data_IF_950947867371
#
_entry.id   IF_950947867371
#
_cell.length_a   1.000
_cell.length_b   1.000
_cell.length_c   1.000
_cell.angle_alpha   90.00
_cell.angle_beta   90.00
_cell.angle_gamma   90.00
#
_symmetry.space_group_name_H-M   'P 1'
#
loop_
_entity.id
_entity.type
_entity.pdbx_description
1 polymer ?
#
# COMPACT_ATOMS: atom_id res chain seq x y z
N UNK A 1 -5.01 2.55 -32.37
CA UNK A 1 -6.74 2.24 -31.96
C UNK A 1 -6.47 3.41 -30.60
N UNK A 2 -7.42 4.44 -30.48
CA UNK A 2 -7.17 4.75 -29.20
C UNK A 2 -8.15 4.39 -28.29
N UNK A 3 -7.47 3.44 -27.18
CA UNK A 3 -8.64 2.95 -26.06
C UNK A 3 -8.75 4.23 -25.34
N UNK A 4 -10.42 4.28 -25.46
CA UNK A 4 -11.06 5.14 -24.39
C UNK A 4 -10.99 3.70 -23.47
N UNK A 5 -10.52 5.32 -22.10
CA UNK A 5 -10.46 4.30 -20.70
C UNK A 5 -12.34 4.10 -20.55
N UNK A 6 -12.42 2.70 -19.58
CA UNK A 6 -13.91 2.59 -19.06
C UNK A 6 -14.13 3.86 -18.02
N UNK A 7 -15.31 4.74 -18.93
CA UNK A 7 -16.07 5.65 -17.64
C UNK A 7 -16.46 4.91 -16.27
N UNK A 8 -15.49 5.58 -15.54
CA UNK A 8 -16.15 4.78 -14.35
C UNK A 8 -17.67 5.66 -13.85
N UNK A 9 -18.73 5.27 -13.40
CA UNK A 9 -19.59 6.50 -12.97
C UNK A 9 -19.29 6.82 -11.63
N UNK A 10 -18.29 8.04 -11.82
CA UNK A 10 -18.32 8.82 -10.54
C UNK A 10 -19.86 9.52 -10.12
N UNK A 11 -19.99 8.50 -8.64
CA UNK A 11 -20.81 9.79 -8.10
C UNK A 11 -20.61 10.79 -8.01
N UNK A 12 -20.58 11.77 -8.72
CA UNK A 12 -20.38 13.23 -8.79
C UNK A 12 -20.39 13.77 -7.52
N UNK A 13 -19.53 13.93 -6.06
CA UNK A 13 -19.30 14.18 -4.91
C UNK A 13 -19.52 16.27 -5.45
N UNK A 14 -20.99 16.33 -5.09
CA UNK A 14 -20.99 17.95 -5.61
C UNK A 14 -20.85 18.75 -3.88
N UNK A 15 -20.49 18.53 -3.29
CA UNK A 15 -19.80 19.38 -1.95
C UNK A 15 -18.45 18.68 -1.62
N UNK A 16 -17.70 19.85 -0.73
CA UNK A 16 -17.02 19.49 -0.83
C UNK A 16 -15.95 18.78 0.39
N UNK A 17 -17.09 17.61 1.10
CA UNK A 17 -17.11 16.83 1.97
C UNK A 17 -15.63 15.55 2.23
N UNK A 18 -15.91 15.32 0.06
CA UNK A 18 -14.97 14.28 0.31
C UNK A 18 -13.88 14.95 -0.63
N UNK A 19 -12.90 14.60 -0.55
CA UNK A 19 -11.02 14.78 -1.65
C UNK A 19 -11.53 13.78 -3.16
N UNK A 20 -11.73 14.70 -4.14
CA UNK A 20 -11.99 13.67 -5.38
C UNK A 20 -10.93 13.47 -5.83
N UNK A 21 -10.77 12.33 -6.28
CA UNK A 21 -9.46 11.91 -7.77
C UNK A 21 -8.90 12.89 -8.33
N UNK A 22 -8.04 12.68 -8.42
CA UNK A 22 -7.18 13.80 -9.84
C UNK A 22 -6.70 13.13 -10.83
N UNK A 23 -6.80 13.11 -11.99
CA UNK A 23 -6.13 12.46 -12.83
C UNK A 23 -4.63 12.02 -13.25
N UNK A 24 -3.88 13.64 -11.93
CA UNK A 24 -2.29 13.25 -11.69
C UNK A 24 -2.07 12.47 -10.10
N UNK A 25 -3.02 12.60 -10.11
CA UNK A 25 -3.32 12.71 -8.13
C UNK A 25 -2.79 14.07 -7.23
N UNK A 26 -2.92 14.36 -5.79
CA UNK A 26 -2.61 15.39 -5.12
C UNK A 26 -0.68 14.96 -4.79
N UNK A 27 0.00 16.04 -4.86
CA UNK A 27 1.15 15.87 -3.67
C UNK A 27 1.09 15.34 -2.52
N UNK A 28 1.95 14.67 -2.28
CA UNK A 28 1.60 13.71 -0.79
C UNK A 28 1.63 15.27 0.64
N UNK A 29 2.74 15.99 0.27
CA UNK A 29 2.73 17.18 1.36
C UNK A 29 1.65 18.07 1.14
N UNK A 30 0.49 18.31 0.30
CA UNK A 30 -0.71 18.71 -0.20
C UNK A 30 -1.67 18.95 0.78
N UNK A 31 -2.41 20.17 0.90
CA UNK A 31 -3.54 20.15 1.95
C UNK A 31 -4.54 19.51 1.81
N UNK A 32 -5.03 19.14 0.72
CA UNK A 32 -6.17 17.91 -0.19
C UNK A 32 -5.53 16.58 0.49
N UNK A 33 -4.44 16.13 -0.03
CA UNK A 33 -3.76 14.77 0.75
C UNK A 33 -4.28 14.70 2.36
N UNK A 34 -3.50 15.64 2.32
CA UNK A 34 -3.27 15.82 4.37
C UNK A 34 -4.78 15.67 4.83
N UNK A 35 -5.95 15.81 4.15
CA UNK A 35 -7.29 15.56 4.35
C UNK A 35 -8.09 14.09 3.90
N UNK A 36 -7.07 13.15 4.04
CA UNK A 36 -7.43 11.74 3.72
C UNK A 36 -6.71 10.83 4.35
N UNK A 37 -7.72 10.09 5.56
CA UNK A 37 -7.44 9.74 6.62
C UNK A 37 -8.05 8.36 6.59
N UNK A 38 -6.95 6.99 6.60
CA UNK A 38 -7.46 5.72 6.40
C UNK A 38 -6.22 4.99 5.99
N UNK A 39 -6.36 3.88 5.91
CA UNK A 39 -5.62 2.89 5.60
C UNK A 39 -6.16 2.22 4.21
N UNK A 40 -7.18 2.54 3.54
CA UNK A 40 -7.51 2.90 2.29
C UNK A 40 -7.03 3.65 1.23
N UNK A 41 -5.68 4.76 1.63
CA UNK A 41 -5.10 5.64 0.66
C UNK A 41 -4.76 4.96 0.21
N UNK A 42 -3.92 3.36 0.79
CA UNK A 42 -3.05 2.79 -0.06
C UNK A 42 -4.07 1.32 -0.15
N UNK A 43 -4.10 0.99 -1.70
CA UNK A 43 -4.73 -0.55 -2.21
C UNK A 43 -3.74 -1.49 -1.94
N UNK A 44 -4.01 -2.76 -1.81
CA UNK A 44 -3.03 -3.47 -2.48
C UNK A 44 -3.85 -5.07 -2.53
N UNK A 45 -3.51 -5.22 -4.01
CA UNK A 45 -4.60 -6.48 -4.36
C UNK A 45 -3.67 -8.18 -4.06
N UNK A 46 -2.28 -8.14 -4.72
CA UNK A 46 -1.16 -9.14 -4.37
C UNK A 46 0.65 -8.35 -4.60
N UNK A 47 1.11 -9.25 -3.91
CA UNK A 47 2.64 -9.18 -4.24
C UNK A 47 3.38 -8.96 -5.42
N UNK A 48 3.97 -8.70 -5.82
CA UNK A 48 5.57 -8.59 -7.04
C UNK A 48 6.85 -8.55 -6.56
N UNK A 49 6.79 -10.17 -6.64
CA UNK A 49 9.07 -10.51 -6.37
C UNK A 49 9.61 -9.03 -7.37
N UNK A 50 10.47 -8.27 -7.11
CA UNK A 50 11.28 -7.10 -8.02
C UNK A 50 12.52 -7.92 -7.37
N UNK A 51 13.50 -9.05 -8.58
CA UNK A 51 14.67 -8.84 -8.14
C UNK A 51 15.59 -7.54 -7.97
N UNK A 52 16.64 -7.64 -7.24
CA UNK A 52 17.45 -6.89 -7.61
C UNK A 52 18.78 -7.99 -7.89
N UNK A 53 19.40 -8.03 -9.04
CA UNK A 53 20.29 -9.20 -9.06
C UNK A 53 20.58 -9.43 -11.00
N UNK A 54 20.86 -10.52 -11.17
CA UNK A 54 21.08 -10.80 -12.42
C UNK A 54 19.68 -11.78 -13.03
N UNK A 55 19.18 -11.20 -13.28
CA UNK A 55 18.20 -12.77 -14.34
C UNK A 55 18.10 -12.97 -15.78
N UNK A 56 18.31 -14.37 -16.41
CA UNK A 56 18.25 -14.23 -17.69
C UNK A 56 19.51 -13.49 -18.59
N UNK A 57 20.31 -12.84 -17.52
CA UNK A 57 21.64 -12.04 -18.18
C UNK A 57 21.46 -10.10 -18.39
N UNK A 58 20.53 -10.26 -17.67
CA UNK A 58 19.98 -8.92 -17.39
C UNK A 58 20.42 -8.48 -16.11
N UNK A 59 20.96 -7.76 -15.51
CA UNK A 59 21.07 -7.01 -14.47
C UNK A 59 19.54 -6.16 -13.97
N UNK A 60 19.35 -6.52 -12.95
CA UNK A 60 18.17 -5.30 -12.42
C UNK A 60 18.22 -4.37 -11.19
N UNK A 61 18.49 -3.44 -11.22
CA UNK A 61 17.82 -2.33 -9.65
C UNK A 61 16.65 -2.24 -9.22
N UNK A 62 16.17 -1.94 -8.01
CA UNK A 62 15.40 -1.05 -7.99
C UNK A 62 15.18 0.09 -7.34
N UNK A 63 14.36 0.75 -7.30
CA UNK A 63 14.61 2.17 -7.00
C UNK A 63 13.14 2.81 -6.48
N UNK A 64 12.81 2.85 -5.26
CA UNK A 64 11.51 3.19 -4.85
C UNK A 64 12.08 4.73 -4.81
N UNK A 65 11.34 5.60 -5.48
CA UNK A 65 11.04 7.04 -5.54
C UNK A 65 10.12 7.52 -4.30
N UNK A 66 10.17 8.76 -3.40
CA UNK A 66 9.49 9.65 -2.83
C UNK A 66 10.02 10.51 -2.46
N UNK A 67 8.60 11.62 -2.36
CA UNK A 67 9.23 13.20 -1.85
C UNK A 67 9.30 12.81 -0.41
N UNK A 68 10.30 13.72 -0.09
CA UNK A 68 10.83 13.92 1.52
C UNK A 68 9.54 14.67 2.06
N UNK A 69 8.67 14.10 2.72
CA UNK A 69 8.05 15.54 3.79
C UNK A 69 8.56 15.94 4.63
N UNK A 70 9.53 16.07 5.05
CA UNK A 70 10.41 16.72 6.26
C UNK A 70 12.33 16.70 5.83
N UNK A 71 12.32 18.07 6.36
CA UNK A 71 14.33 17.66 6.67
C UNK A 71 14.53 17.08 7.21
N UNK A 72 16.05 16.78 6.59
CA UNK A 72 16.92 16.04 8.17
C UNK A 72 17.87 14.34 7.03
N UNK A 73 18.67 14.58 8.33
CA UNK A 73 19.24 13.16 8.36
C UNK A 73 18.20 11.75 7.85
N UNK A 74 18.41 10.79 7.07
CA UNK A 74 17.70 9.67 7.25
C UNK A 74 18.43 8.66 8.12
N UNK A 75 18.18 7.75 8.42
CA UNK A 75 18.57 7.21 9.85
C UNK A 75 18.48 5.94 9.23
N UNK A 76 17.09 4.92 8.75
CA UNK A 76 16.96 3.94 8.79
C UNK A 76 16.10 3.64 7.38
N UNK A 77 15.78 2.79 7.17
CA UNK A 77 14.91 1.99 5.76
C UNK A 77 14.66 0.80 6.58
N UNK A 78 12.90 0.00 6.42
CA UNK A 78 12.50 -0.96 6.03
C UNK A 78 12.12 -1.07 4.73
N UNK A 79 12.32 -2.24 4.22
CA UNK A 79 11.44 -2.85 3.28
C UNK A 79 11.25 -4.48 3.48
N UNK A 80 10.69 -4.77 2.10
CA UNK A 80 9.84 -5.63 2.11
C UNK A 80 10.76 -7.02 1.93
N UNK A 81 11.15 -7.92 2.46
CA UNK A 81 11.89 -8.79 1.88
C UNK A 81 11.31 -10.25 2.17
N UNK A 82 10.69 -10.76 1.08
CA UNK A 82 10.53 -12.29 1.32
C UNK A 82 11.94 -13.26 1.18
N UNK A 83 11.56 -14.50 1.30
CA UNK A 83 12.34 -15.56 1.33
C UNK A 83 11.92 -16.34 0.90
N UNK A 84 12.70 -17.74 0.19
CA UNK A 84 11.77 -19.05 -0.26
C UNK A 84 12.47 -18.90 -1.63
N UNK A 85 12.19 -20.06 -2.29
CA UNK A 85 12.21 -20.59 -3.60
C UNK A 85 11.44 -19.58 -4.59
N UNK A 86 11.99 -18.41 -5.86
CA UNK A 86 11.24 -17.48 -6.53
C UNK A 86 11.66 -16.29 -6.33
N UNK A 87 11.39 -16.06 -4.60
CA UNK A 87 12.34 -14.71 -3.96
C UNK A 87 13.30 -14.44 -4.10
N UNK A 88 14.78 -15.30 -3.95
CA UNK A 88 16.07 -15.88 -3.38
C UNK A 88 16.67 -16.44 -4.42
N UNK A 89 17.90 -16.76 -4.89
CA UNK A 89 18.74 -17.85 -5.21
C UNK A 89 20.39 -17.51 -4.26
N UNK A 90 20.61 -18.77 -3.75
CA UNK A 90 21.92 -18.81 -3.61
C UNK A 90 21.81 -18.39 -1.95
N UNK A 91 22.80 -17.35 -1.70
CA UNK A 91 23.18 -16.42 -0.36
C UNK A 91 22.09 -15.17 -0.41
N UNK A 92 21.13 -15.17 -1.31
CA UNK A 92 20.84 -13.87 -1.30
C UNK A 92 21.21 -12.95 -1.77
N UNK A 93 22.39 -12.78 -2.22
CA UNK A 93 23.63 -11.70 -2.58
C UNK A 93 23.58 -10.78 -1.40
N UNK A 94 24.89 -9.57 -1.78
CA UNK A 94 24.75 -8.70 -0.70
C UNK A 94 24.01 -7.06 -1.58
N UNK A 95 23.03 -6.88 -0.51
CA UNK A 95 22.87 -5.73 -1.68
C UNK A 95 22.53 -4.57 -1.02
N UNK A 96 23.02 -3.57 -1.60
CA UNK A 96 23.69 -2.10 -1.07
C UNK A 96 22.61 -1.48 -1.29
N UNK A 97 22.52 -0.65 -0.12
CA UNK A 97 20.93 0.15 -0.29
C UNK A 97 21.10 1.49 -0.16
N UNK A 98 21.11 2.58 -1.09
CA UNK A 98 21.90 3.83 -1.49
C UNK A 98 20.64 5.21 -1.35
N UNK A 99 20.86 6.02 -1.01
CA UNK A 99 19.67 7.02 -0.89
C UNK A 99 20.41 8.41 -1.98
N UNK A 100 19.73 8.59 -3.12
CA UNK A 100 20.14 9.37 -4.49
C UNK A 100 19.03 10.20 -4.25
N UNK A 101 19.53 11.70 -4.89
CA UNK A 101 19.12 12.38 -4.98
C UNK A 101 18.29 11.84 -6.78
N UNK A 102 17.06 12.84 -7.02
CA UNK A 102 16.70 12.25 -8.53
C UNK A 102 17.23 13.16 -9.45
N UNK A 103 17.41 12.88 -10.80
CA UNK A 103 17.76 13.33 -12.04
C UNK A 103 17.52 14.85 -12.18
N UNK A 104 16.40 14.76 -11.94
CA UNK A 104 15.42 16.06 -12.95
C UNK A 104 14.98 16.13 -14.02
N UNK A 105 14.80 14.86 -14.50
CA UNK A 105 14.78 14.60 -15.21
C UNK A 105 12.86 14.36 -15.89
N UNK A 106 12.10 14.54 -16.68
CA UNK A 106 10.89 14.36 -16.93
C UNK A 106 10.60 12.85 -16.29
N UNK A 107 11.10 11.50 -16.45
CA UNK A 107 11.03 10.76 -15.81
C UNK A 107 11.43 10.29 -14.05
N UNK A 108 12.35 11.25 -13.77
CA UNK A 108 12.02 10.98 -12.19
C UNK A 108 12.63 10.01 -11.83
N UNK A 109 14.21 9.71 -12.13
CA UNK A 109 14.93 8.61 -12.29
C UNK A 109 16.12 9.06 -11.13
N UNK A 110 16.82 7.60 -10.65
CA UNK A 110 17.71 8.51 -9.54
C UNK A 110 19.36 8.81 -10.35
N UNK A 111 19.31 9.54 -9.66
CA UNK A 111 20.68 9.92 -10.54
C UNK A 111 21.96 9.72 -9.97
N UNK A 112 22.36 8.69 -10.70
CA UNK A 112 23.39 7.20 -10.84
C UNK A 112 24.61 7.97 -11.10
N UNK A 113 25.00 9.63 -10.80
CA UNK A 113 26.85 9.86 -11.07
C UNK A 113 26.24 10.75 -9.45
N UNK A 114 25.56 10.92 -9.13
CA UNK A 114 25.69 11.68 -7.83
C UNK A 114 25.97 10.96 -6.28
N UNK A 115 26.86 11.39 -5.83
CA UNK A 115 27.02 10.95 -4.40
C UNK A 115 25.71 10.64 -3.49
N UNK A 116 25.73 9.13 -3.04
CA UNK A 116 24.92 9.11 -2.16
C UNK A 116 24.63 9.63 -0.86
N UNK A 117 23.59 9.84 -0.46
CA UNK A 117 23.26 10.70 0.76
C UNK A 117 23.68 10.01 1.83
N UNK A 118 22.84 8.79 1.92
CA UNK A 118 23.67 7.47 2.90
C UNK A 118 23.36 6.16 2.19
N UNK A 119 24.30 5.38 3.23
CA UNK A 119 24.45 3.64 2.58
C UNK A 119 24.44 2.91 3.37
N UNK A 120 23.73 1.54 3.24
CA UNK A 120 23.88 0.35 4.29
C UNK A 120 23.71 -0.70 3.48
N UNK A 121 23.94 -2.18 4.51
CA UNK A 121 23.72 -3.17 3.17
C UNK A 121 23.22 -4.09 3.93
N UNK A 122 22.63 -4.97 3.20
CA UNK A 122 21.59 -6.10 3.27
C UNK A 122 22.12 -7.36 2.89
N UNK A 123 22.68 -8.27 3.76
CA UNK A 123 22.98 -9.71 3.50
C UNK A 123 22.27 -10.78 3.64
N UNK A 124 20.69 -11.07 3.27
CA UNK A 124 19.89 -12.01 4.11
C UNK A 124 20.35 -13.60 4.08
N UNK A 125 21.83 -14.34 4.28
CA UNK A 125 22.61 -14.96 4.56
C UNK A 125 21.92 -16.60 4.32
N UNK A 126 21.04 -16.78 3.11
CA UNK A 126 20.11 -17.65 2.96
C UNK A 126 21.13 -19.12 2.34
N UNK A 127 20.75 -19.83 2.43
CA UNK A 127 20.65 -21.73 1.97
C UNK A 127 19.90 -21.59 0.69
N UNK A 128 20.49 -21.73 -0.64
CA UNK A 128 19.53 -21.84 -1.68
C UNK A 128 18.44 -20.99 -1.88
N UNK A 129 18.58 -19.62 -1.41
CA UNK A 129 17.40 -18.87 -1.32
C UNK A 129 16.16 -18.94 -0.16
N UNK A 130 16.68 -20.28 0.55
CA UNK A 130 15.82 -20.26 1.89
C UNK A 130 16.53 -19.86 3.45
N UNK A 131 16.09 -19.53 4.15
CA UNK A 131 16.48 -18.69 5.59
C UNK A 131 16.85 -20.29 6.42
N UNK A 132 18.06 -19.53 6.83
CA UNK A 132 18.87 -20.95 8.17
C UNK A 132 18.84 -20.60 8.94
N UNK A 133 18.05 -19.48 9.70
CA UNK A 133 17.65 -18.89 11.05
C UNK A 133 16.39 -17.89 10.69
N UNK A 134 15.95 -17.44 12.09
CA UNK A 134 15.16 -16.63 12.42
C UNK A 134 15.28 -15.11 12.12
N UNK A 135 15.51 -14.89 11.27
CA UNK A 135 15.45 -13.52 10.77
C UNK A 135 14.46 -12.92 10.44
N UNK A 136 14.39 -11.43 10.98
CA UNK A 136 12.97 -10.37 10.55
C UNK A 136 13.46 -10.89 8.99
N UNK A 137 12.00 -11.00 8.87
CA UNK A 137 11.13 -10.70 7.43
C UNK A 137 11.66 -9.41 6.95
N UNK A 138 11.73 -8.21 8.20
CA UNK A 138 11.57 -6.81 7.46
C UNK A 138 12.64 -6.07 8.57
N UNK A 139 14.09 -6.15 8.56
CA UNK A 139 14.61 -5.53 9.24
C UNK A 139 15.02 -4.16 8.43
N UNK A 140 14.97 -3.51 10.32
CA UNK A 140 15.05 -1.98 10.44
C UNK A 140 16.67 -2.06 9.69
N UNK A 141 17.16 -1.28 8.87
CA UNK A 141 18.51 -1.16 8.53
C UNK A 141 18.70 0.20 8.52
N UNK A 142 19.78 0.31 9.20
CA UNK A 142 20.49 1.96 9.79
C UNK A 142 21.62 1.89 8.59
N UNK A 143 21.53 3.22 8.24
CA UNK A 143 22.15 3.71 7.40
C UNK A 143 23.63 4.01 7.82
N UNK A 144 24.82 3.13 7.37
CA UNK A 144 26.10 3.47 7.91
C UNK A 144 26.30 4.82 7.47
N UNK A 145 26.68 5.26 6.56
CA UNK A 145 27.15 6.36 5.96
C UNK A 145 25.79 7.34 5.73
N UNK A 146 25.36 8.84 5.80
CA UNK A 146 24.92 9.16 5.97
C UNK A 146 25.20 10.91 5.85
N UNK A 147 25.50 11.14 5.96
CA UNK A 147 26.78 12.47 5.76
C UNK A 147 25.70 13.87 5.50
N UNK A 148 24.64 13.31 4.39
CA UNK A 148 23.88 14.43 4.22
C UNK A 148 22.48 14.49 4.11
N UNK A 149 21.57 15.93 4.15
CA UNK A 149 20.39 15.70 4.85
C UNK A 149 19.04 15.83 3.56
N UNK A 150 17.85 15.56 3.78
CA UNK A 150 17.28 15.18 2.60
C UNK A 150 16.43 16.86 3.19
N UNK A 151 15.91 17.19 1.92
CA UNK A 151 15.54 18.78 2.11
C UNK A 151 13.58 18.12 1.68
N UNK A 152 12.92 18.68 2.41
CA UNK A 152 11.24 18.51 2.77
C UNK A 152 10.70 18.96 1.16
N UNK A 153 10.08 18.40 0.21
CA UNK A 153 9.86 18.89 -0.98
C UNK A 153 10.09 17.93 -1.89
N UNK A 154 11.70 18.14 -1.81
CA UNK A 154 12.64 17.37 -2.89
C UNK A 154 12.17 15.77 -2.87
N UNK A 155 12.55 15.42 -4.40
CA UNK A 155 12.64 13.99 -4.94
C UNK A 155 14.00 13.06 -4.73
N UNK A 156 13.70 11.77 -4.05
CA UNK A 156 14.78 11.15 -3.56
C UNK A 156 14.90 9.70 -4.27
N UNK A 157 15.33 8.96 -4.33
CA UNK A 157 15.58 7.27 -4.28
C UNK A 157 16.16 6.13 -3.17
N UNK A 158 15.26 5.52 -2.88
CA UNK A 158 16.04 4.54 -2.05
C UNK A 158 16.34 3.44 -2.87
N UNK A 159 17.61 3.42 -3.65
CA UNK A 159 18.24 2.70 -4.74
C UNK A 159 18.58 0.91 -4.37
N UNK A 160 18.18 -0.24 -4.59
CA UNK A 160 18.49 -1.74 -4.50
C UNK A 160 19.76 -2.11 -5.60
N UNK A 161 20.89 -2.08 -5.28
CA UNK A 161 21.71 -2.90 -6.31
C UNK A 161 22.51 -4.20 -5.42
N UNK A 162 22.47 -5.34 -6.18
CA UNK A 162 22.82 -6.45 -5.86
C UNK A 162 24.44 -6.20 -6.19
N UNK A 163 25.69 -6.38 -5.13
CA UNK A 163 26.91 -5.99 -5.35
C UNK A 163 27.69 -7.57 -4.77
N UNK A 164 26.59 -8.57 -4.98
CA UNK A 164 27.40 -9.79 -4.85
C UNK A 164 28.56 -9.83 -5.92
N UNK A 165 29.83 -10.99 -5.29
CA UNK A 165 30.61 -11.26 -6.81
C UNK A 165 29.94 -11.98 -7.83
N UNK A 166 29.19 -12.86 -7.77
CA UNK A 166 28.60 -13.38 -8.25
C UNK A 166 26.48 -13.40 -8.18
N UNK A 167 26.34 -12.33 -8.73
CA UNK A 167 24.98 -11.68 -8.70
C UNK A 167 24.06 -12.46 -9.28
N UNK A 168 24.18 -13.40 -10.54
CA UNK A 168 23.51 -14.11 -11.28
C UNK A 168 23.09 -15.52 -10.34
N UNK A 169 24.01 -15.77 -9.33
CA UNK A 169 23.71 -17.02 -8.57
C UNK A 169 23.19 -16.95 -7.15
N UNK A 170 23.17 -15.42 -6.70
CA UNK A 170 23.00 -14.59 -5.32
C UNK A 170 22.28 -13.94 -5.40
N UNK A 171 20.88 -13.68 -5.64
CA UNK A 171 20.12 -12.13 -5.88
C UNK A 171 18.46 -12.47 -4.59
N UNK A 172 17.75 -11.46 -4.24
CA UNK A 172 17.08 -11.61 -3.55
C UNK A 172 15.68 -10.38 -4.33
N UNK A 173 14.89 -10.86 -3.66
CA UNK A 173 13.65 -9.94 -4.49
C UNK A 173 13.50 -8.99 -3.20
N UNK A 174 13.20 -7.50 -3.41
CA UNK A 174 12.79 -6.75 -2.72
C UNK A 174 11.01 -6.66 -3.19
N UNK A 175 10.46 -6.96 -2.50
CA UNK A 175 8.77 -6.84 -3.05
C UNK A 175 8.29 -5.46 -2.91
N UNK A 176 6.86 -5.53 -3.67
CA UNK A 176 6.26 -3.97 -3.76
C UNK A 176 4.69 -4.77 -3.76
N UNK A 177 3.90 -3.93 -3.09
CA UNK A 177 2.37 -3.84 -3.48
C UNK A 177 1.82 -3.79 -4.86
N UNK A 178 1.01 -5.11 -5.20
CA UNK A 178 0.41 -4.05 -6.78
C UNK A 178 -0.72 -4.44 -6.62
N UNK A 179 -1.45 -3.76 -7.34
CA UNK A 179 -3.05 -3.33 -7.61
C UNK A 179 -3.08 -3.95 -9.32
N UNK A 180 -3.77 -4.86 -9.74
CA UNK A 180 -4.52 -4.96 -10.87
C UNK A 180 -5.22 -3.74 -11.47
N UNK A 181 -4.23 -3.29 -12.38
CA UNK A 181 -4.75 -1.87 -13.12
C UNK A 181 -6.58 -1.90 -13.18
N UNK A 182 -6.88 -2.74 -13.60
CA UNK A 182 -8.48 -2.98 -13.76
C UNK A 182 -9.20 -2.26 -12.72
N UNK A 183 -8.68 -2.46 -11.51
CA UNK A 183 -8.50 -2.06 -10.06
C UNK A 183 -8.83 -0.94 -9.63
N UNK A 184 -7.60 -0.06 -10.62
CA UNK A 184 -7.42 1.20 -10.31
C UNK A 184 -5.52 1.40 -10.29
N UNK A 185 -5.28 2.51 -9.53
CA UNK A 185 -4.13 2.34 -9.16
C UNK A 185 -3.43 2.49 -7.60
N UNK A 186 -2.77 1.87 -6.84
CA UNK A 186 -2.40 1.40 -5.66
C UNK A 186 -3.01 3.00 -4.62
N UNK A 187 -2.21 3.72 -5.22
CA UNK A 187 -3.07 5.16 -4.23
C UNK A 187 -3.85 5.93 -5.26
N UNK A 188 -5.37 6.00 -5.32
CA UNK A 188 -5.73 6.79 -6.26
C UNK A 188 -6.04 8.29 -6.09
N UNK A 189 -5.83 8.95 -5.14
CA UNK A 189 -5.42 9.99 -4.61
C UNK A 189 -3.53 11.09 -5.02
N UNK A 190 -3.15 10.00 -4.77
CA UNK A 190 -1.38 10.20 -4.74
C UNK A 190 -0.68 10.30 -6.07
N UNK A 191 -0.23 11.73 -6.22
CA UNK A 191 0.84 11.38 -7.71
C UNK A 191 1.69 10.40 -7.53
N UNK A 192 1.61 9.81 -8.36
CA UNK A 192 2.95 8.53 -8.73
C UNK A 192 4.16 8.99 -8.70
N UNK A 193 4.46 10.31 -8.80
CA UNK A 193 5.69 10.54 -8.60
C UNK A 193 6.17 10.46 -7.31
N UNK A 194 5.25 11.51 -6.55
CA UNK A 194 5.73 11.22 -4.77
C UNK A 194 5.36 10.05 -4.02
N UNK A 195 5.59 8.82 -4.75
CA UNK A 195 5.30 7.56 -3.95
C UNK A 195 5.55 6.71 -5.31
N UNK A 196 6.56 6.07 -5.39
CA UNK A 196 6.71 5.00 -6.66
C UNK A 196 7.46 4.23 -6.80
N UNK A 197 7.37 3.62 -8.07
CA UNK A 197 9.08 2.09 -8.19
C UNK A 197 8.91 2.26 -9.27
N UNK A 198 10.25 2.34 -9.68
CA UNK A 198 11.71 2.39 -10.70
C UNK A 198 12.06 1.57 -10.49
N UNK A 199 12.44 0.47 -12.11
CA UNK A 199 13.15 -0.56 -12.29
C UNK A 199 13.93 -0.08 -13.11
N UNK A 200 15.57 0.06 -13.18
CA UNK A 200 16.63 -0.71 -13.96
C UNK A 200 16.62 -1.81 -14.34
N UNK A 201 17.29 -1.58 -16.21
CA UNK A 201 17.64 -2.67 -16.66
C UNK A 201 18.80 -2.35 -17.10
N UNK A 202 19.73 -3.56 -17.69
CA UNK A 202 20.48 -3.36 -18.03
C UNK A 202 21.52 -4.94 -18.96
N UNK A 203 21.58 -4.70 -19.98
CA UNK A 203 22.65 -5.78 -20.25
C UNK A 203 24.20 -5.47 -20.09
N UNK A 204 24.93 -6.36 -19.82
CA UNK A 204 26.49 -6.19 -19.39
C UNK A 204 27.04 -5.02 -20.52
N UNK A 205 27.77 -4.28 -20.46
CA UNK A 205 28.21 -3.05 -20.76
C UNK A 205 27.40 -2.39 -21.60
N UNK A 206 26.07 -1.90 -21.06
CA UNK A 206 25.59 -1.23 -21.71
C UNK A 206 25.02 -0.16 -20.79
N UNK A 207 24.15 0.51 -20.89
CA UNK A 207 23.33 2.02 -20.01
C UNK A 207 22.22 1.01 -19.36
N UNK A 208 21.97 2.11 -17.78
CA UNK A 208 20.78 1.16 -17.22
C UNK A 208 19.24 2.00 -18.33
N UNK A 209 18.71 1.08 -18.80
CA UNK A 209 16.57 1.44 -19.32
C UNK A 209 15.93 1.70 -18.11
N UNK A 210 15.44 2.43 -17.82
CA UNK A 210 14.42 2.37 -16.63
C UNK A 210 13.36 2.41 -16.99
N UNK A 211 12.44 2.22 -16.02
CA UNK A 211 11.14 2.34 -16.83
C UNK A 211 9.98 2.36 -15.07
N UNK A 212 9.26 3.32 -15.11
CA UNK A 212 8.50 3.54 -13.82
C UNK A 212 6.97 2.77 -13.99
N UNK A 213 7.09 1.94 -12.87
CA UNK A 213 6.62 0.47 -12.61
C UNK A 213 5.22 1.16 -11.82
N UNK A 214 5.20 2.38 -11.41
CA UNK A 214 3.97 2.95 -10.66
C UNK A 214 3.15 3.62 -11.77
N UNK A 215 3.35 4.26 -12.54
CA UNK A 215 2.94 5.09 -13.86
C UNK A 215 2.47 4.20 -14.91
N UNK A 216 3.12 2.97 -15.48
CA UNK A 216 3.30 2.49 -16.71
C UNK A 216 2.85 1.30 -16.24
N UNK A 217 3.17 0.49 -15.09
CA UNK A 217 2.80 -0.56 -14.91
C UNK A 217 3.71 -1.72 -15.02
N UNK A 218 3.76 -3.40 -14.68
CA UNK A 218 4.16 -3.95 -15.72
C UNK A 218 3.30 -5.36 -15.55
N UNK A 219 3.15 -6.02 -16.95
CA UNK A 219 1.61 -6.47 -17.38
C UNK A 219 0.71 -5.73 -16.92
N UNK A 220 0.01 -6.37 -16.19
CA UNK A 220 -1.82 -5.71 -15.91
C UNK A 220 -1.69 -5.14 -14.46
N UNK A 221 -0.30 -5.43 -13.82
CA UNK A 221 -0.12 -4.44 -12.81
C UNK A 221 0.57 -2.96 -12.42
N UNK A 222 0.03 -2.53 -11.39
CA UNK A 222 0.60 -0.90 -11.01
C UNK A 222 1.35 -1.23 -10.06
N UNK A 223 2.33 -0.30 -9.33
CA UNK A 223 3.34 -1.16 -8.43
C UNK A 223 3.29 0.18 -7.21
N UNK A 224 3.38 -0.18 -5.87
CA UNK A 224 3.58 0.74 -5.09
C UNK A 224 4.82 0.09 -4.06
N UNK A 225 5.97 1.37 -3.75
CA UNK A 225 6.45 0.49 -2.20
C UNK A 225 6.15 0.09 -1.57
N UNK A 226 6.73 -0.99 -0.78
CA UNK A 226 6.14 -1.17 0.58
C UNK A 226 7.83 -0.82 1.43
N UNK A 227 7.99 0.24 2.43
CA UNK A 227 8.65 0.94 2.16
C UNK A 227 8.43 2.06 3.73
N UNK A 228 9.08 1.52 4.92
CA UNK A 228 9.25 2.85 6.03
C UNK A 228 10.51 3.30 5.67
N UNK A 229 10.50 4.78 6.05
CA UNK A 229 11.39 6.06 6.44
C UNK A 229 11.84 6.16 7.45
N UNK A 230 12.59 6.46 8.27
CA UNK A 230 12.76 6.69 9.58
C UNK A 230 14.02 7.70 9.54
N UNK A 231 13.50 8.84 10.31
CA UNK A 231 14.55 10.40 10.01
C UNK A 231 15.53 9.88 11.54
N UNK A 232 16.41 10.59 11.55
CA UNK A 232 17.26 11.05 12.97
C UNK A 232 16.23 11.77 14.45
N UNK A 233 15.75 12.32 13.73
CA UNK A 233 14.53 12.83 14.66
C UNK A 233 13.61 11.73 15.40
N UNK A 234 13.49 10.56 14.91
CA UNK A 234 12.35 9.49 15.05
C UNK A 234 11.30 9.83 14.73
N UNK A 235 11.15 10.79 13.56
CA UNK A 235 9.99 11.03 12.50
C UNK A 235 9.92 9.69 11.34
N UNK A 236 8.94 9.41 11.29
CA UNK A 236 8.52 8.06 10.18
C UNK A 236 7.92 8.60 8.71
N UNK A 237 8.04 8.21 7.83
CA UNK A 237 7.21 8.06 6.55
C UNK A 237 7.14 6.93 5.72
N UNK A 238 6.25 6.79 5.52
CA UNK A 238 6.01 5.59 4.14
C UNK A 238 4.31 5.37 4.28
N UNK A 239 4.64 3.79 3.77
CA UNK A 239 3.83 2.95 3.21
C UNK A 239 4.00 1.68 3.38
N UNK A 240 3.76 0.45 4.09
CA UNK A 240 3.82 -0.61 4.00
C UNK A 240 2.94 -2.11 3.60
N UNK A 241 2.52 -1.71 3.33
CA UNK A 241 1.06 -2.48 2.66
C UNK A 241 1.45 -3.82 2.58
N UNK A 242 1.52 -4.98 2.51
CA UNK A 242 2.66 -6.36 2.57
C UNK A 242 1.89 -7.49 1.80
N UNK A 243 0.73 -7.90 2.73
CA UNK A 243 -0.34 -8.91 2.25
C UNK A 243 -1.68 -8.64 1.64
N UNK A 244 -2.22 -9.20 1.00
CA UNK A 244 -3.47 -9.00 0.28
C UNK A 244 -4.20 -10.24 0.52
N UNK A 245 -5.73 -9.86 1.25
CA UNK A 245 -6.92 -10.44 1.31
C UNK A 245 -7.78 -10.38 0.23
N UNK A 246 -7.47 -10.18 -0.92
CA UNK A 246 -7.93 -10.00 -2.49
C UNK A 246 -7.49 -11.19 -3.26
N UNK A 247 -7.29 -12.14 -2.90
CA UNK A 247 -7.21 -13.59 -3.42
C UNK A 247 -8.25 -14.51 -3.42
N UNK A 248 -9.13 -14.63 -4.30
CA UNK A 248 -10.76 -15.65 -4.27
C UNK A 248 -10.83 -16.95 -4.79
N UNK A 249 -11.21 -18.22 -4.48
CA UNK A 249 -12.05 -17.53 -3.19
C UNK A 249 -11.68 -17.28 -1.90
N UNK A 250 -10.17 -17.25 -1.07
CA UNK A 250 -10.24 -18.12 -0.12
C UNK A 250 -10.06 -17.29 0.99
N UNK A 251 -9.52 -16.07 0.48
CA UNK A 251 -8.96 -14.96 1.51
C UNK A 251 -9.83 -13.58 1.38
N UNK A 252 -10.68 -13.38 0.35
CA UNK A 252 -11.79 -12.29 0.34
C UNK A 252 -13.14 -12.29 1.37
N UNK A 253 -13.30 -11.56 2.07
CA UNK A 253 -14.98 -11.97 2.91
C UNK A 253 -15.87 -11.53 2.08
N UNK A 254 -16.88 -12.06 2.47
CA UNK A 254 -17.89 -11.60 1.62
C UNK A 254 -19.17 -10.81 3.08
N UNK A 255 -19.13 -9.84 2.70
CA UNK A 255 -20.05 -8.90 3.38
C UNK A 255 -21.83 -9.43 3.49
N UNK A 256 -22.70 -9.74 4.65
CA UNK A 256 -24.01 -10.11 4.44
C UNK A 256 -24.23 -9.24 5.64
N UNK A 257 -26.16 -9.16 5.48
CA UNK A 257 -26.47 -8.77 6.69
C UNK A 257 -26.07 -9.80 8.29
N UNK A 258 -25.94 -10.83 7.99
CA UNK A 258 -25.44 -11.92 9.17
C UNK A 258 -24.20 -11.78 9.63
N UNK A 259 -23.37 -11.54 8.36
CA UNK A 259 -21.82 -11.53 8.26
C UNK A 259 -20.93 -10.12 8.08
N UNK A 260 -21.39 -8.30 8.82
CA UNK A 260 -20.94 -7.70 8.59
C UNK A 260 -19.45 -7.36 9.12
N UNK A 261 -18.77 -6.45 8.31
CA UNK A 261 -17.11 -6.32 8.60
C UNK A 261 -17.46 -4.52 8.68
N UNK A 262 -16.62 -4.12 9.85
CA UNK A 262 -15.87 -2.46 10.37
C UNK A 262 -14.67 -2.44 9.95
N UNK A 263 -14.36 -1.31 9.80
CA UNK A 263 -12.98 -0.52 10.49
C UNK A 263 -12.99 0.04 11.76
N UNK A 264 -12.25 -0.68 12.83
CA UNK A 264 -12.38 0.24 13.87
C UNK A 264 -11.07 1.29 14.10
N UNK A 265 -11.35 2.65 14.11
CA UNK A 265 -10.31 3.60 14.24
C UNK A 265 -10.35 4.12 15.50
N UNK A 266 -9.35 4.26 15.99
CA UNK A 266 -8.58 4.92 17.19
C UNK A 266 -7.74 6.39 17.07
N UNK A 267 -8.03 7.41 16.58
CA UNK A 267 -7.48 8.49 16.00
C UNK A 267 -5.43 9.00 17.28
N UNK A 268 -4.93 9.37 17.01
CA UNK A 268 -3.99 9.44 17.80
C UNK A 268 -4.16 11.16 18.47
N UNK A 269 -4.86 11.91 17.03
CA UNK A 269 -5.28 13.45 17.36
C UNK A 269 -7.11 13.65 17.36
N UNK A 270 -7.59 14.44 17.39
CA UNK A 270 -8.46 14.86 16.88
C UNK A 270 -8.80 14.79 15.13
N UNK A 271 -10.01 14.18 14.79
CA UNK A 271 -10.11 14.69 13.70
C UNK A 271 -11.85 15.16 13.44
N UNK A 272 -11.75 15.75 12.05
CA UNK A 272 -13.33 16.11 11.68
C UNK A 272 -13.49 15.86 10.47
N UNK A 273 -14.26 14.69 10.37
CA UNK A 273 -14.83 13.90 9.60
C UNK A 273 -15.82 14.43 8.99
N UNK A 274 -15.47 14.81 7.22
CA UNK A 274 -16.29 15.11 6.21
C UNK A 274 -17.09 14.33 5.16
N UNK A 275 -16.79 12.97 4.98
CA UNK A 275 -16.96 12.07 4.13
C UNK A 275 -16.15 10.64 4.24
N UNK A 276 -16.25 9.49 3.90
CA UNK A 276 -15.99 8.21 3.76
C UNK A 276 -15.38 8.00 2.09
N UNK A 277 -14.69 7.29 1.93
CA UNK A 277 -14.55 6.25 0.90
C UNK A 277 -14.63 4.50 1.19
N UNK A 278 -15.22 4.15 0.41
CA UNK A 278 -14.46 2.36 0.78
C UNK A 278 -14.40 1.64 -0.81
N UNK A 279 -13.47 0.84 -0.68
CA UNK A 279 -13.37 0.18 -1.75
C UNK A 279 -13.84 -1.26 -1.70
N UNK A 280 -15.22 -1.61 -2.13
CA UNK A 280 -15.58 -2.61 -2.53
C UNK A 280 -16.85 -3.43 -3.44
N UNK A 281 -17.52 -4.36 -4.14
CA UNK A 281 -17.70 -5.03 -4.85
C UNK A 281 -19.06 -5.59 -4.55
N UNK A 282 -20.44 -5.49 -5.01
CA UNK A 282 -21.41 -6.07 -5.03
C UNK A 282 -21.30 -8.01 -5.81
N UNK A 283 -21.41 -8.62 -4.98
CA UNK A 283 -21.52 -9.89 -5.39
C UNK A 283 -22.87 -10.49 -6.09
N UNK A 284 -23.51 -9.89 -4.99
CA UNK A 284 -25.09 -9.75 -5.51
C UNK A 284 -25.70 -8.31 -5.56
N UNK A 285 -26.50 -7.89 -6.21
CA UNK A 285 -26.72 -6.30 -6.03
C UNK A 285 -27.50 -6.47 -5.03
N UNK A 286 -27.64 -5.50 -4.46
CA UNK A 286 -28.68 -4.50 -3.58
C UNK A 286 -27.63 -3.11 -2.72
N UNK A 287 -28.05 -3.41 -1.86
CA UNK A 287 -27.63 -2.10 -0.91
C UNK A 287 -27.05 -2.63 0.46
N UNK A 288 -25.78 -1.81 0.81
CA UNK A 288 -24.80 -1.95 1.48
C UNK A 288 -24.88 -0.47 2.28
N UNK A 289 -25.40 -0.77 3.83
CA UNK A 289 -25.87 0.32 4.70
C UNK A 289 -24.70 0.57 5.23
N UNK A 290 -23.72 1.47 5.62
CA UNK A 290 -22.79 1.91 6.03
C UNK A 290 -23.13 3.06 7.68
N UNK A 291 -22.44 3.06 8.60
CA UNK A 291 -22.37 3.75 10.10
C UNK A 291 -21.03 4.01 10.64
N UNK A 292 -20.73 5.03 10.59
CA UNK A 292 -20.14 5.57 12.07
C UNK A 292 -20.54 5.39 13.35
N UNK A 293 -19.83 4.87 13.70
CA UNK A 293 -20.18 4.81 15.69
C UNK A 293 -19.38 4.65 16.21
N UNK A 294 -19.80 5.31 17.79
CA UNK A 294 -19.13 5.39 18.78
C UNK A 294 -19.02 4.10 20.00
N UNK A 295 -18.76 3.43 20.15
CA UNK A 295 -19.52 2.51 20.65
C UNK A 295 -20.50 2.10 19.83
N UNK A 296 -22.00 2.02 21.16
CA UNK A 296 -23.16 1.35 20.23
C UNK A 296 -23.84 2.81 19.81
N UNK A 297 -23.33 3.65 20.04
CA UNK A 297 -24.08 5.43 19.06
C UNK A 297 -23.84 5.24 17.89
N UNK A 298 -24.83 5.15 16.77
CA UNK A 298 -24.55 6.08 15.32
C UNK A 298 -24.56 7.24 15.35
N UNK A 299 -23.34 7.78 14.87
CA UNK A 299 -23.23 9.33 14.74
C UNK A 299 -23.40 9.69 13.72
N UNK A 300 -23.51 8.80 12.67
CA UNK A 300 -23.43 8.87 11.65
C UNK A 300 -24.06 7.48 10.59
N UNK A 301 -25.15 7.76 9.54
CA UNK A 301 -25.47 6.55 8.62
C UNK A 301 -25.74 6.64 7.48
N UNK A 302 -25.92 6.16 6.43
CA UNK A 302 -26.11 6.01 4.82
C UNK A 302 -26.34 4.53 4.51
N UNK A 303 -26.32 5.07 2.88
CA UNK A 303 -26.51 3.46 2.21
C UNK A 303 -25.60 3.52 0.97
N UNK A 304 -24.96 2.50 0.52
CA UNK A 304 -24.62 2.55 -0.99
C UNK A 304 -25.53 1.79 -1.95
N UNK A 305 -25.80 1.74 -2.79
CA UNK A 305 -26.64 1.33 -3.76
C UNK A 305 -26.36 0.82 -5.06
N UNK A 306 -26.24 -0.68 -5.25
CA UNK A 306 -25.73 -1.20 -6.80
C UNK A 306 -26.66 -1.77 -6.95
N UNK A 307 -27.35 -1.71 -8.04
CA UNK A 307 -28.50 -2.18 -8.85
C UNK A 307 -28.34 -3.63 -9.47
N UNK A 308 -27.08 -3.46 -9.66
CA UNK A 308 -26.08 -4.79 -10.84
C UNK A 308 -25.00 -5.19 -10.14
N UNK A 309 -24.36 -6.36 -9.96
CA UNK A 309 -23.40 -7.08 -9.74
C UNK A 309 -22.02 -6.37 -10.69
N UNK A 310 -21.21 -5.93 -9.87
CA UNK A 310 -19.91 -5.20 -10.29
C UNK A 310 -18.68 -6.00 -9.88
N UNK A 311 -18.97 -7.00 -9.01
CA UNK A 311 -17.87 -8.25 -8.76
C UNK A 311 -17.46 -8.85 -9.97
N UNK A 312 -16.00 -8.96 -10.28
CA UNK A 312 -15.25 -9.44 -10.95
C UNK A 312 -14.27 -10.26 -10.88
N UNK A 313 -13.32 -10.96 -11.76
CA UNK A 313 -12.16 -11.21 -11.00
C UNK A 313 -11.06 -11.47 -12.35
N UNK A 314 -9.75 -11.10 -11.59
CA UNK A 314 -8.88 -11.25 -12.87
C UNK A 314 -8.13 -12.10 -12.44
N UNK A 315 -7.73 -13.09 -13.84
CA UNK A 315 -6.77 -14.28 -13.26
C UNK A 315 -5.39 -13.75 -13.32
N UNK A 316 -4.64 -14.37 -12.69
CA UNK A 316 -3.22 -14.79 -12.60
C UNK A 316 -2.59 -15.39 -12.75
N UNK A 317 -0.97 -15.97 -13.31
CA UNK A 317 -0.46 -17.10 -13.45
C UNK A 317 -0.64 -18.18 -12.12
N UNK A 318 -1.17 -17.56 -10.92
CA UNK A 318 -0.98 -18.32 -9.40
C UNK A 318 -2.25 -17.96 -8.30
N UNK A 319 -2.80 -17.06 -8.64
CA UNK A 319 -3.98 -16.75 -8.22
C UNK A 319 -5.20 -16.20 -8.87
N UNK A 320 -6.46 -16.11 -8.83
CA UNK A 320 -7.29 -15.35 -9.01
C UNK A 320 -7.94 -13.84 -8.05
N UNK A 321 -7.97 -13.00 -8.45
CA UNK A 321 -7.49 -11.52 -7.89
C UNK A 321 -9.02 -11.06 -7.87
N UNK A 322 -9.99 -10.68 -6.71
CA UNK A 322 -11.17 -10.00 -7.12
C UNK A 322 -10.66 -8.48 -6.76
N UNK A 323 -11.86 -8.00 -8.03
CA UNK A 323 -12.57 -6.61 -8.51
C UNK A 323 -12.84 -6.14 -7.18
N UNK A 324 -12.61 -4.41 -6.86
CA UNK A 324 -13.28 -3.46 -6.08
C UNK A 324 -13.60 -2.03 -6.98
N UNK A 325 -14.97 -1.39 -6.06
CA UNK A 325 -15.51 -0.31 -6.71
C UNK A 325 -15.14 1.07 -5.82
N UNK A 326 -14.40 1.94 -5.89
CA UNK A 326 -14.78 2.70 -4.71
C UNK A 326 -15.89 3.63 -4.87
N UNK A 327 -16.58 3.48 -3.62
CA UNK A 327 -18.07 4.27 -3.69
C UNK A 327 -17.11 5.49 -2.26
N UNK A 328 -17.88 6.67 -3.00
CA UNK A 328 -17.55 7.70 -1.94
C UNK A 328 -18.60 8.40 -1.93
N UNK A 329 -18.50 8.59 -0.64
CA UNK A 329 -20.00 9.24 0.64
C UNK A 329 -19.62 10.44 1.17
N UNK A 330 -20.05 11.49 0.70
CA UNK A 330 -19.96 13.05 1.09
C UNK A 330 -21.13 12.72 2.39
N UNK A 331 -20.46 13.05 3.97
CA UNK A 331 -21.70 12.93 5.46
C UNK A 331 -22.62 13.89 4.83
N UNK A 332 -23.62 13.86 5.89
CA UNK A 332 -25.00 14.71 5.80
C UNK A 332 -24.47 16.36 6.87
N UNK A 333 -23.58 15.61 7.83
CA UNK A 333 -23.04 16.61 8.87
C UNK A 333 -21.40 16.26 9.01
N UNK A 334 -20.86 16.89 9.44
CA UNK A 334 -19.84 16.43 9.99
C UNK A 334 -19.52 15.97 10.96
N UNK A 335 -18.76 14.76 11.12
CA UNK A 335 -18.51 14.10 12.57
C UNK A 335 -16.85 14.44 13.41
N UNK A 336 -17.18 14.38 14.80
CA UNK A 336 -15.67 14.67 15.45
C UNK A 336 -15.24 13.64 16.03
N UNK A 337 -14.23 12.52 16.22
CA UNK A 337 -13.44 11.72 16.71
C UNK A 337 -12.72 12.61 17.80
N UNK A 338 -12.72 12.44 18.83
CA UNK A 338 -11.62 12.93 19.92
C UNK A 338 -10.51 11.80 19.56
N UNK A 339 -9.30 12.61 20.48
CA UNK A 339 -8.25 11.14 20.20
C UNK A 339 -8.05 10.35 21.34
N UNK A 340 -7.67 9.28 20.68
CA UNK A 340 -7.34 7.61 21.54
C UNK A 340 -9.17 7.50 21.86
N UNK A 341 -10.14 7.75 21.61
CA UNK A 341 -11.34 6.90 21.79
C UNK A 341 -11.65 6.16 20.52
N UNK A 342 -12.48 4.90 20.22
CA UNK A 342 -12.83 3.90 19.71
C UNK A 342 -13.76 4.34 18.83
N UNK A 343 -13.81 4.44 17.47
CA UNK A 343 -14.88 4.84 16.50
C UNK A 343 -15.20 3.37 15.42
N UNK A 344 -16.34 2.94 14.93
CA UNK A 344 -16.45 1.99 14.03
C UNK A 344 -17.12 2.43 12.62
N UNK A 345 -16.41 2.34 11.67
CA UNK A 345 -17.15 2.11 10.41
C UNK A 345 -17.46 0.94 10.32
N UNK A 346 -19.21 0.91 10.50
CA UNK A 346 -19.66 -0.30 10.00
C UNK A 346 -19.78 -0.49 8.44
N UNK A 347 -19.60 -2.20 8.12
CA UNK A 347 -20.64 -2.41 6.60
C UNK A 347 -21.42 -3.30 6.55
N UNK A 348 -22.55 -3.33 6.10
CA UNK A 348 -23.40 -4.43 6.67
C UNK A 348 -24.41 -4.50 5.58
N UNK A 349 -24.55 -5.56 4.28
CA UNK A 349 -25.49 -5.66 3.15
C UNK A 349 -26.84 -6.00 3.95
N UNK A 350 -28.04 -4.84 3.24
CA UNK A 350 -29.27 -5.37 3.32
C UNK A 350 -29.72 -6.52 2.09
N UNK A 351 -30.38 -6.83 3.39
CA UNK A 351 -32.03 -8.34 2.72
C UNK A 351 -30.86 -9.52 1.82
N UNK A 352 -30.83 -9.73 0.90
CA UNK A 352 -30.29 -11.19 0.54
C UNK A 352 -28.80 -10.06 -0.14
N UNK A 353 -28.72 -9.03 0.00
CA UNK A 353 -27.46 -8.36 -1.18
C UNK A 353 -25.75 -8.92 -0.21
N UNK A 354 -24.86 -9.02 -1.32
CA UNK A 354 -23.70 -9.96 -1.31
C UNK A 354 -22.53 -9.21 -1.00
N UNK A 355 -21.58 -8.64 -0.61
CA UNK A 355 -20.51 -7.59 -1.35
C UNK A 355 -19.05 -8.28 -0.55
N UNK A 356 -17.89 -7.87 -1.59
CA UNK A 356 -16.43 -9.00 -1.09
C UNK A 356 -15.31 -7.41 -1.05
N UNK A 357 -14.88 -7.93 0.13
CA UNK A 357 -14.06 -7.24 0.45
C UNK A 357 -12.93 -7.54 0.85
N UNK A 358 -11.44 -7.20 0.42
CA UNK A 358 -10.32 -7.84 0.47
C UNK A 358 -9.34 -6.87 1.53
N UNK A 359 -8.65 -7.30 2.64
CA UNK A 359 -8.38 -6.71 3.56
C UNK A 359 -6.51 -6.36 2.96
N UNK A 360 -6.21 -5.75 3.71
CA UNK A 360 -4.49 -5.88 3.51
C UNK A 360 -3.75 -5.80 4.89
N UNK A 361 -2.61 -6.54 5.25
CA UNK A 361 -1.49 -6.71 6.08
C UNK A 361 -0.57 -5.41 5.87
N UNK A 362 -0.52 -4.54 7.32
CA UNK A 362 -0.26 -3.12 7.17
C UNK A 362 1.59 -3.21 8.03
N UNK A 363 1.84 -4.41 8.09
CA UNK A 363 3.41 -4.80 8.68
C UNK A 363 3.49 -4.19 9.91
N UNK A 364 2.80 -3.27 10.67
CA UNK A 364 2.74 -3.25 12.89
C UNK A 364 3.41 -5.11 13.31
N UNK A 365 2.74 -6.03 12.50
CA UNK A 365 3.53 -7.44 12.83
C UNK A 365 5.06 -7.15 13.27
N UNK A 366 5.76 -6.23 12.36
CA UNK A 366 7.07 -6.64 12.55
C UNK A 366 7.27 -4.92 13.19
N UNK A 367 6.99 -4.80 13.69
CA UNK A 367 7.26 -3.25 14.50
C UNK A 367 7.69 -2.38 13.61
N UNK A 368 6.61 -2.14 12.13
CA UNK A 368 6.86 -1.28 11.19
C UNK A 368 5.88 0.14 12.12
N UNK A 369 6.62 1.43 12.23
CA UNK A 369 5.46 2.49 12.88
C UNK A 369 4.69 3.21 11.88
N UNK A 370 4.03 3.75 12.89
CA UNK A 370 2.69 4.62 11.93
C UNK A 370 4.04 6.00 11.71
N UNK A 371 3.36 6.77 10.15
CA UNK A 371 2.53 6.38 9.09
C UNK A 371 2.31 5.37 8.72
N UNK A 372 3.90 4.55 8.43
CA UNK A 372 3.81 3.29 7.17
C UNK A 372 3.29 2.01 7.64
N UNK A 373 3.20 1.65 8.90
CA UNK A 373 1.80 1.14 9.19
C UNK A 373 1.00 1.61 9.81
N UNK A 374 -0.55 1.57 8.88
CA UNK A 374 -1.79 2.21 9.14
C UNK A 374 -2.42 1.47 10.80
N UNK A 375 -1.68 2.17 11.99
CA UNK A 375 -1.79 1.64 12.75
C UNK A 375 -3.27 2.12 13.71
N UNK A 376 -3.30 3.58 13.74
CA UNK A 376 -4.81 4.10 13.97
C UNK A 376 -6.11 3.56 13.98
N UNK A 377 -5.80 2.09 13.26
CA UNK A 377 -7.47 1.12 12.88
C UNK A 377 -6.95 -0.29 12.98
N UNK A 378 -7.65 -0.90 12.94
CA UNK A 378 -7.68 -2.26 12.82
C UNK A 378 -9.27 -2.77 12.39
N UNK A 379 -8.83 -3.50 11.01
CA UNK A 379 -10.22 -4.57 10.22
C UNK A 379 -10.50 -5.55 11.19
N UNK A 380 -12.18 -5.99 11.55
CA UNK A 380 -12.39 -6.88 12.26
C UNK A 380 -13.58 -7.36 11.38
N UNK A 381 -13.98 -7.84 11.65
CA UNK A 381 -15.09 -8.91 11.11
C UNK A 381 -16.27 -9.70 12.09
N UNK A 382 -17.60 -9.72 11.86
CA UNK A 382 -18.34 -10.49 12.85
C UNK A 382 -18.02 -12.44 12.73
N UNK A 383 -17.32 -13.18 13.17
CA UNK A 383 -17.84 -14.18 13.49
C UNK A 383 -18.36 -14.69 15.08
N UNK A 384 -19.31 -15.65 14.74
CA UNK A 384 -20.15 -16.28 16.09
C UNK A 384 -20.57 -15.18 17.00
N UNK A 385 -21.59 -14.01 16.78
CA UNK A 385 -21.57 -13.29 16.92
C UNK A 385 -20.86 -12.06 17.95
N UNK A 386 -19.55 -12.83 17.66
CA UNK A 386 -18.09 -11.67 18.21
C UNK A 386 -17.21 -11.00 17.30
N UNK A 387 -16.86 -9.95 17.43
CA UNK A 387 -16.21 -9.04 16.66
C UNK A 387 -14.79 -9.52 16.80
N UNK A 388 -13.80 -9.94 15.82
CA UNK A 388 -12.09 -10.49 15.89
C UNK A 388 -11.96 -9.75 14.37
N UNK A 389 -10.13 -9.40 14.96
CA UNK A 389 -9.44 -9.09 14.24
C UNK A 389 -9.34 -9.78 13.11
N UNK A 390 -9.79 -8.83 11.39
CA UNK A 390 -9.56 -9.55 10.65
C UNK A 390 -8.21 -10.67 10.42
N UNK A 391 -8.32 -11.90 9.55
CA UNK A 391 -7.39 -12.73 9.10
C UNK A 391 -7.74 -13.23 7.85
N UNK A 392 -7.32 -12.87 6.65
CA UNK A 392 -7.15 -13.54 5.36
C UNK A 392 -6.96 -15.07 5.06
N UNK A 393 -5.94 -15.14 6.03
CA UNK A 393 -5.57 -16.58 6.60
C UNK A 393 -6.34 -17.74 6.75
N UNK A 394 -6.86 -17.42 8.02
CA UNK A 394 -8.01 -18.30 8.68
C UNK A 394 -9.24 -17.18 9.58
N UNK A 395 -10.07 -16.98 8.51
CA UNK A 395 -11.03 -16.20 8.79
C UNK A 395 -11.86 -16.62 10.62
N UNK A 396 -11.56 -17.81 11.13
CA UNK A 396 -12.03 -18.72 12.10
C UNK A 396 -11.26 -17.57 13.50
N UNK A 397 -9.58 -16.84 13.13
CA UNK A 397 -8.86 -17.03 14.02
C UNK A 397 -8.68 -14.95 13.98
N UNK A 398 -8.40 -14.44 14.96
CA UNK A 398 -8.13 -13.05 15.38
C UNK A 398 -6.72 -12.97 14.67
N UNK A 399 -6.51 -11.97 13.67
CA UNK A 399 -5.25 -11.66 13.32
C UNK A 399 -4.90 -10.33 13.60
N UNK A 400 -4.12 -9.38 13.49
CA UNK A 400 -3.57 -8.14 13.38
C UNK A 400 -2.62 -7.43 12.47
N UNK A 401 -2.53 -6.52 12.86
CA UNK A 401 -2.03 -5.13 11.38
C UNK A 401 -2.76 -5.59 10.65
N UNK A 402 -4.16 -5.88 9.99
CA UNK A 402 -4.51 -5.74 9.17
C UNK A 402 -5.41 -4.88 8.91
N UNK A 403 -6.14 -4.77 7.78
CA UNK A 403 -7.16 -3.28 7.22
C UNK A 403 -7.46 -3.39 6.33
N UNK A 404 -9.03 -2.71 6.27
CA UNK A 404 -10.29 -2.96 5.22
C UNK A 404 -9.73 -1.64 4.06
N UNK A 405 -9.96 -1.42 3.04
CA UNK A 405 -9.87 -0.23 1.97
C UNK A 405 -10.53 0.62 2.41
N UNK A 406 -10.50 1.21 3.20
CA UNK A 406 -11.62 2.79 3.80
C UNK A 406 -10.45 4.07 4.08
N UNK A 407 -11.37 5.00 3.87
CA UNK A 407 -10.62 6.56 3.82
C UNK A 407 -11.84 7.49 4.64
N UNK A 408 -11.42 7.35 5.95
CA UNK A 408 -12.38 9.33 6.18
C UNK A 408 -11.33 10.27 5.80
N UNK A 409 -12.58 11.31 4.59
CA UNK A 409 -12.07 12.56 4.47
C UNK A 409 -12.07 13.69 5.72
N UNK A 410 -11.50 14.13 5.72
CA UNK A 410 -11.63 15.63 7.01
C UNK A 410 -11.83 16.88 6.26
N UNK A 411 -12.56 17.32 7.12
CA UNK A 411 -12.79 18.30 6.63
C UNK A 411 -11.88 20.19 7.01
N UNK A 412 -11.79 20.42 5.54
CA UNK A 412 -10.97 21.35 5.61
C UNK A 412 -10.76 22.66 6.42
#
# INVERSE_FOLDING_TARGET
MVFASPTFAAAQATGGGVVPESAQGYSIDSAEFARLYGPGVFTHTALSNTVAGVVDGTTRVVSNRFRALEDGVLEAVRLYWPDGRGYAKGTGGKLKISVLPDDGSTGHFPNMLAEPLAVTYYEPHLNDGVKTGAGPLVPKLQFESREQQLVAGELYHILVENVDANPAENFSSVDHSITNRENGRPARWLDTTDWGSVIGYRKTGLDYTWKDVSAEGSGDNLFSPIMELTFAGGRVQGVFDMESGSVVPERMYTVTADTPVRERFTPTSDKTVSGLSVATAAHRPGTLAWSLKHDEEVLVEGKIEQPEADFETHDTPKNKIGSYTWYDVELPQHVHLAAGENYDLELRAEGTSEWKIGDHSNGSLYDVAWPAAFTESQAQHLQDGQWINTNHWDHAKPGRGTNWPVVLHLAP
#
